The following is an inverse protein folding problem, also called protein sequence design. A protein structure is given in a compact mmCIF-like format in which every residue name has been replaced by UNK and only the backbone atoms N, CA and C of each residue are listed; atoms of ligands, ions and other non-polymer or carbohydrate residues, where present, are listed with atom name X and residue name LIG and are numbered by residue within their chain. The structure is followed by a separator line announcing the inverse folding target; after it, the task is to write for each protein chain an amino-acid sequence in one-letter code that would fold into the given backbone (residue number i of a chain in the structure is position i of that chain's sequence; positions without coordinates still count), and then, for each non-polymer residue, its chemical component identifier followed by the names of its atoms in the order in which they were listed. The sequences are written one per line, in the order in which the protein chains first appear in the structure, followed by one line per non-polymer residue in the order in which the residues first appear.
data_IF_051952739398
#
_entry.id   IF_051952739398
#
_cell.length_a   1.000
_cell.length_b   1.000
_cell.length_c   1.000
_cell.angle_alpha   90.00
_cell.angle_beta   90.00
_cell.angle_gamma   90.00
#
_symmetry.space_group_name_H-M   'P 1'
#
loop_
_entity.id
_entity.type
_entity.pdbx_description
1 polymer ?
#
# COMPACT_ATOMS: atom_id res chain seq x y z
N UNK A 1 8.43 7.75 -14.71
CA UNK A 1 9.25 8.17 -13.46
C UNK A 1 10.40 6.92 -13.25
N UNK A 2 11.41 7.43 -13.17
CA UNK A 2 12.68 6.56 -12.61
C UNK A 2 12.86 7.14 -11.38
N UNK A 3 12.89 6.39 -10.35
CA UNK A 3 13.55 6.95 -8.99
C UNK A 3 14.89 6.54 -8.47
N UNK A 4 16.34 7.53 -8.22
CA UNK A 4 17.55 6.31 -7.73
C UNK A 4 16.97 5.96 -6.19
N UNK A 5 17.22 4.59 -5.65
CA UNK A 5 17.24 4.63 -4.15
C UNK A 5 18.75 3.48 -3.88
N UNK A 6 18.42 4.42 -2.74
CA UNK A 6 20.22 3.81 -1.80
C UNK A 6 19.98 2.49 -1.14
N UNK A 7 20.56 1.75 -1.58
CA UNK A 7 19.93 -0.16 -0.80
C UNK A 7 21.65 -0.16 -0.25
N UNK A 8 21.26 -0.09 1.48
CA UNK A 8 22.42 -0.64 1.78
C UNK A 8 22.61 -2.30 1.70
N UNK A 9 24.38 -2.56 1.65
CA UNK A 9 24.40 -3.66 0.99
C UNK A 9 25.58 -4.62 1.91
N UNK A 10 25.97 -5.92 1.82
CA UNK A 10 26.73 -6.55 3.30
C UNK A 10 28.11 -6.13 1.84
N UNK A 11 29.24 -6.63 2.67
CA UNK A 11 30.29 -6.45 2.21
C UNK A 11 30.44 -7.39 1.22
N UNK A 12 30.54 -6.86 -0.43
CA UNK A 12 30.72 -7.85 -1.78
C UNK A 12 29.65 -7.25 -2.60
N UNK A 13 29.11 -5.85 -2.33
CA UNK A 13 28.35 -4.93 -3.60
C UNK A 13 27.38 -6.02 -4.42
N UNK A 14 26.87 -6.68 -3.80
CA UNK A 14 25.02 -7.49 -4.24
C UNK A 14 24.38 -6.83 -3.40
N UNK A 15 23.17 -6.23 -3.63
CA UNK A 15 21.78 -5.69 -3.49
C UNK A 15 20.82 -6.73 -3.58
N UNK A 16 20.74 -7.83 -2.97
CA UNK A 16 19.44 -8.87 -3.21
C UNK A 16 18.15 -8.18 -2.61
N UNK A 17 17.06 -7.70 -3.30
CA UNK A 17 16.08 -6.95 -3.32
C UNK A 17 15.12 -8.35 -2.93
N UNK A 18 15.10 -9.17 -1.96
CA UNK A 18 13.94 -10.03 -1.40
C UNK A 18 12.86 -9.01 -1.08
N UNK A 19 11.47 -9.21 -2.10
CA UNK A 19 10.27 -8.86 -1.51
C UNK A 19 9.95 -9.68 0.13
N UNK A 20 9.69 -9.68 1.14
CA UNK A 20 9.02 -10.30 1.84
C UNK A 20 7.87 -10.81 1.51
N UNK A 21 7.30 -12.15 1.66
CA UNK A 21 6.29 -12.87 1.43
C UNK A 21 5.03 -12.13 2.32
N UNK A 22 5.47 -11.91 3.46
CA UNK A 22 4.63 -11.33 4.57
C UNK A 22 4.10 -10.23 3.95
N UNK A 23 4.72 -9.14 3.50
CA UNK A 23 4.39 -7.93 3.08
C UNK A 23 3.75 -7.54 1.91
N UNK A 24 3.62 -8.63 0.91
CA UNK A 24 3.39 -8.55 -0.41
C UNK A 24 2.03 -9.94 -0.72
N UNK A 25 1.77 -10.73 0.44
CA UNK A 25 0.73 -11.61 0.00
C UNK A 25 -0.85 -11.06 0.99
N UNK A 26 -0.41 -10.07 2.27
CA UNK A 26 -1.62 -9.09 2.63
C UNK A 26 -2.66 -8.56 2.19
N UNK A 27 -2.66 -8.36 0.82
CA UNK A 27 -3.54 -7.69 -0.38
C UNK A 27 -5.15 -8.38 0.15
N UNK A 28 -5.76 -7.15 0.20
CA UNK A 28 -7.08 -7.12 -0.15
C UNK A 28 -8.18 -6.14 -0.80
N UNK A 29 -8.94 -7.34 -1.27
CA UNK A 29 -10.40 -6.12 -2.28
C UNK A 29 -11.28 -5.47 -1.39
N UNK A 30 -11.00 -4.45 -0.91
CA UNK A 30 -11.94 -3.31 0.18
C UNK A 30 -12.91 -2.88 -0.76
N UNK A 31 -14.30 -2.74 -0.52
CA UNK A 31 -15.18 -1.67 -1.18
C UNK A 31 -14.47 -0.24 -0.21
N UNK A 32 -15.23 0.61 -1.00
CA UNK A 32 -15.42 1.93 -0.49
C UNK A 32 -15.56 2.69 1.08
N UNK A 33 -16.79 1.68 1.48
CA UNK A 33 -17.42 1.65 3.01
C UNK A 33 -16.57 0.60 3.70
N UNK A 34 -16.02 -0.55 3.49
CA UNK A 34 -14.61 -1.07 3.88
C UNK A 34 -13.42 -0.01 4.22
N UNK A 35 -13.34 0.41 3.24
CA UNK A 35 -11.99 1.36 3.71
C UNK A 35 -12.09 2.27 4.25
N UNK A 36 -13.25 2.67 4.66
CA UNK A 36 -13.95 4.21 5.36
C UNK A 36 -14.10 3.23 7.03
N UNK A 37 -14.34 2.25 6.49
CA UNK A 37 -14.57 1.35 8.29
C UNK A 37 -13.25 0.50 8.28
N UNK A 38 -12.23 0.98 7.75
CA UNK A 38 -10.63 0.39 7.76
C UNK A 38 -10.49 -0.99 8.62
N UNK A 39 -11.85 -1.27 7.99
CA UNK A 39 -11.72 -3.43 7.93
C UNK A 39 -12.19 -3.95 6.51
N UNK A 40 -11.63 -4.79 6.35
CA UNK A 40 -11.79 -5.63 5.38
C UNK A 40 -12.37 -7.31 5.32
N UNK A 41 -14.12 -7.53 5.62
CA UNK A 41 -13.92 -8.56 6.77
C UNK A 41 -13.33 -8.86 8.03
N UNK A 42 -12.19 -9.58 8.44
CA UNK A 42 -12.08 -9.71 9.35
C UNK A 42 -10.21 -9.08 9.62
N UNK A 43 -9.79 -8.42 8.25
CA UNK A 43 -8.37 -7.78 8.44
C UNK A 43 -8.86 -6.54 8.67
N UNK A 44 -8.27 -6.08 9.68
CA UNK A 44 -8.50 -4.20 10.49
C UNK A 44 -6.72 -4.00 8.93
N UNK A 45 -7.34 -3.10 8.38
CA UNK A 45 -6.66 -2.04 7.30
C UNK A 45 -5.68 -1.02 8.16
N UNK A 46 -3.99 -1.41 8.67
CA UNK A 46 -3.37 -0.41 9.19
C UNK A 46 -2.85 0.08 8.24
N UNK A 47 -2.69 0.93 8.21
CA UNK A 47 -2.23 2.48 7.39
C UNK A 47 -0.98 2.68 7.58
N UNK A 48 0.02 2.98 6.78
CA UNK A 48 1.28 3.27 6.63
C UNK A 48 1.63 5.03 6.89
N UNK A 49 0.66 5.81 6.98
CA UNK A 49 -0.04 6.93 7.25
C UNK A 49 -1.32 7.61 6.74
N UNK A 50 -1.57 8.29 7.77
CA UNK A 50 -3.46 8.92 7.49
C UNK A 50 -3.11 9.63 6.09
N UNK A 51 -1.70 10.18 5.50
CA UNK A 51 -2.24 10.85 3.94
C UNK A 51 -2.68 9.76 3.11
N UNK A 52 -2.05 8.23 3.47
CA UNK A 52 -2.33 7.03 2.44
C UNK A 52 -3.48 7.14 2.62
N UNK A 53 -4.13 6.84 3.91
CA UNK A 53 -5.59 6.61 4.15
C UNK A 53 -6.33 7.52 3.58
N UNK A 54 -6.16 8.96 3.35
CA UNK A 54 -7.00 9.77 2.87
C UNK A 54 -6.72 10.44 1.23
N UNK A 55 -5.87 9.67 0.57
CA UNK A 55 -5.30 9.49 -0.26
C UNK A 55 -6.02 8.51 -1.34
N UNK A 56 -6.73 7.23 -0.40
CA UNK A 56 -7.45 6.33 -1.00
C UNK A 56 -8.75 6.43 -0.89
N UNK A 57 -9.22 7.25 0.03
CA UNK A 57 -10.74 7.53 0.11
C UNK A 57 -10.78 8.69 -1.05
N UNK A 58 -9.96 9.78 -1.21
CA UNK A 58 -10.44 10.95 -2.36
C UNK A 58 -9.81 10.34 -3.68
N UNK A 59 -9.60 8.46 -4.09
CA UNK A 59 -9.48 8.17 -5.25
C UNK A 59 -10.74 7.50 -5.43
N UNK A 60 -11.53 7.23 -4.41
CA UNK A 60 -12.86 6.53 -5.11
C UNK A 60 -14.23 7.95 -5.06
N UNK A 61 -13.56 8.91 -4.48
CA UNK A 61 -14.58 10.74 -4.73
C UNK A 61 -14.38 10.63 -6.63
N UNK A 62 -12.86 10.43 -7.41
CA UNK A 62 -12.19 11.23 -8.03
C UNK A 62 -12.95 9.81 -8.95
N UNK A 63 -13.04 8.74 -8.63
CA UNK A 63 -13.53 7.50 -9.74
C UNK A 63 -15.21 7.66 -9.36
N UNK A 64 -15.95 8.70 -8.92
CA UNK A 64 -17.24 8.24 -9.07
C UNK A 64 -17.38 9.68 -9.67
N UNK A 65 -17.26 10.74 -10.02
CA UNK A 65 -16.88 11.71 -10.66
C UNK A 65 -16.90 11.76 -11.83
N UNK A 66 -15.93 10.83 -12.56
CA UNK A 66 -15.38 9.94 -14.21
C UNK A 66 -16.67 8.93 -14.30
N UNK A 67 -17.37 8.59 -13.74
CA UNK A 67 -18.56 7.97 -14.21
C UNK A 67 -19.57 8.83 -14.76
#
# INVERSE_FOLDING_TARGET
YTYLVEVETEAGGRADVVVDPEEHEAFVWATEDEARAGRCGDVVLDWTSENQRLDVLKAFEIAKKRR
#
